data_IF_572089487323
#
_entry.id   IF_572089487323
#
_cell.length_a   1.000
_cell.length_b   1.000
_cell.length_c   1.000
_cell.angle_alpha   90.00
_cell.angle_beta   90.00
_cell.angle_gamma   90.00
#
_symmetry.space_group_name_H-M   'P 1'
#
loop_
_entity.id
_entity.type
_entity.pdbx_description
1 polymer ?
#
# COMPACT_ATOMS: atom_id res chain seq x y z
N UNK A 1 29.63 0.17 -2.52
CA UNK A 1 28.49 1.27 -2.49
C UNK A 1 28.16 1.99 -1.08
N UNK A 2 28.22 1.25 0.16
CA UNK A 2 28.31 1.76 1.24
C UNK A 2 29.22 2.48 1.94
N UNK A 3 30.68 2.61 1.14
CA UNK A 3 32.13 3.12 1.65
C UNK A 3 31.55 4.44 0.94
N UNK A 4 30.81 4.75 -0.31
CA UNK A 4 30.80 6.18 -0.68
C UNK A 4 29.98 6.91 -0.64
N UNK A 5 28.73 6.50 0.41
CA UNK A 5 27.62 7.31 0.77
C UNK A 5 27.69 7.41 2.46
N UNK A 6 29.10 6.98 2.97
CA UNK A 6 29.16 7.03 4.19
C UNK A 6 30.64 8.16 4.13
N UNK A 7 31.48 8.55 3.25
CA UNK A 7 32.36 9.04 2.67
C UNK A 7 31.06 10.64 2.28
N UNK A 8 30.40 10.47 1.42
CA UNK A 8 29.08 11.28 0.73
C UNK A 8 28.79 11.85 2.64
N UNK A 9 28.34 11.35 3.19
CA UNK A 9 27.57 11.79 4.63
C UNK A 9 28.07 12.79 5.53
N UNK A 10 29.83 12.75 5.64
CA UNK A 10 30.31 13.75 5.91
C UNK A 10 30.60 15.09 5.52
N UNK A 11 29.79 15.31 4.35
CA UNK A 11 29.54 16.61 3.74
C UNK A 11 28.00 16.67 3.47
N UNK A 12 27.12 15.96 3.71
CA UNK A 12 26.06 16.31 3.80
C UNK A 12 25.03 15.32 4.11
N UNK A 13 23.92 15.63 4.53
CA UNK A 13 23.21 14.43 4.79
C UNK A 13 22.02 13.48 3.78
N UNK A 14 22.68 12.65 4.33
CA UNK A 14 22.10 11.25 3.59
C UNK A 14 20.65 10.80 4.41
N UNK A 15 19.53 10.36 3.26
CA UNK A 15 18.61 9.32 3.53
C UNK A 15 18.12 8.50 2.63
N UNK A 16 17.26 7.31 3.30
CA UNK A 16 16.48 6.26 2.02
C UNK A 16 15.07 6.17 2.43
N UNK A 17 13.89 5.73 1.40
CA UNK A 17 13.15 5.95 1.22
C UNK A 17 12.76 5.14 0.39
N UNK A 18 11.79 4.11 0.58
CA UNK A 18 11.14 2.81 0.08
C UNK A 18 10.10 2.35 0.42
N UNK A 19 9.03 1.76 -0.32
CA UNK A 19 7.81 1.06 -0.01
C UNK A 19 7.76 0.22 0.74
N UNK A 20 8.92 -0.25 0.25
CA UNK A 20 8.85 -1.86 1.52
C UNK A 20 8.92 -1.20 3.36
N UNK A 21 8.39 -2.08 3.98
CA UNK A 21 8.89 -2.65 5.21
C UNK A 21 10.29 -2.06 6.10
N UNK A 22 10.48 -2.11 7.48
CA UNK A 22 11.55 -1.57 7.62
C UNK A 22 13.08 -3.11 8.03
N UNK A 23 12.16 -4.05 7.64
CA UNK A 23 13.04 -5.26 7.68
C UNK A 23 13.44 -5.58 6.56
N UNK A 24 12.78 -5.38 5.40
CA UNK A 24 13.20 -5.35 4.06
C UNK A 24 14.13 -4.69 3.47
N UNK A 25 14.17 -3.40 3.93
CA UNK A 25 15.26 -1.98 4.09
C UNK A 25 16.19 -2.64 4.73
N UNK A 26 16.22 -3.36 5.98
CA UNK A 26 17.34 -3.73 6.49
C UNK A 26 18.25 -5.26 5.68
N UNK A 27 17.27 -5.96 5.26
CA UNK A 27 17.69 -6.97 4.34
C UNK A 27 18.76 -6.19 3.19
N UNK A 28 18.03 -5.17 2.60
CA UNK A 28 18.91 -4.76 1.62
C UNK A 28 19.96 -3.72 2.29
N UNK A 29 19.99 -2.83 2.85
CA UNK A 29 21.06 -2.17 3.39
C UNK A 29 21.50 -2.29 4.63
N UNK A 30 21.27 -3.52 5.66
CA UNK A 30 21.99 -3.66 6.15
C UNK A 30 21.42 -3.62 7.40
N UNK A 31 21.78 -4.06 8.71
CA UNK A 31 20.49 -4.32 9.96
C UNK A 31 20.74 -3.02 10.85
N UNK A 32 22.09 -2.28 10.45
CA UNK A 32 22.45 -1.22 10.84
C UNK A 32 22.02 -0.11 10.45
N UNK A 33 21.14 -0.01 9.21
CA UNK A 33 20.62 1.08 8.15
C UNK A 33 19.88 1.94 9.00
N UNK A 34 19.40 2.24 10.37
CA UNK A 34 19.21 3.22 10.80
C UNK A 34 20.45 4.08 11.49
N UNK A 35 21.16 3.87 11.64
CA UNK A 35 22.65 4.30 12.08
C UNK A 35 23.16 5.11 11.27
N UNK A 36 23.30 4.08 9.82
CA UNK A 36 24.12 4.49 8.78
C UNK A 36 23.98 5.59 7.66
N UNK A 37 22.01 5.76 7.81
CA UNK A 37 21.74 7.40 7.50
C UNK A 37 21.32 8.22 8.54
N UNK A 38 21.55 9.41 8.03
CA UNK A 38 20.95 10.55 9.02
C UNK A 38 19.44 10.26 8.63
N UNK A 39 18.32 9.71 7.60
CA UNK A 39 17.05 9.85 7.90
C UNK A 39 16.77 8.12 7.03
N UNK A 40 15.79 7.47 7.70
CA UNK A 40 15.31 6.37 7.29
C UNK A 40 13.73 6.07 6.99
N UNK A 41 13.15 6.03 5.54
CA UNK A 41 11.62 6.51 5.61
C UNK A 41 11.08 5.13 4.42
N UNK A 42 10.66 4.19 5.93
CA UNK A 42 10.32 3.11 5.19
C UNK A 42 8.72 3.05 4.64
N UNK A 43 8.30 2.08 3.71
CA UNK A 43 6.70 2.37 4.03
C UNK A 43 6.52 3.98 3.41
N UNK A 44 7.16 4.02 2.28
CA UNK A 44 7.29 5.57 2.28
C UNK A 44 7.14 6.79 3.04
N UNK A 45 7.53 6.61 4.09
CA UNK A 45 7.46 7.78 5.00
C UNK A 45 6.76 7.37 6.30
N UNK A 46 5.79 6.59 6.03
CA UNK A 46 4.95 6.48 7.61
C UNK A 46 5.56 5.64 8.27
N UNK A 47 6.52 5.14 8.00
CA UNK A 47 7.11 4.82 9.15
C UNK A 47 8.71 6.11 9.09
N UNK A 48 9.33 6.82 9.57
CA UNK A 48 10.47 7.33 9.72
C UNK A 48 11.48 7.42 11.24
N UNK A 49 12.54 7.39 10.76
CA UNK A 49 13.44 7.48 11.54
C UNK A 49 14.64 8.10 11.37
N UNK A 50 14.88 9.13 12.20
CA UNK A 50 16.37 10.07 12.23
C UNK A 50 17.18 9.83 13.14
N UNK A 51 18.44 10.14 12.72
CA UNK A 51 19.57 10.41 13.32
C UNK A 51 19.39 8.71 14.51
N UNK A 52 18.97 7.40 13.63
CA UNK A 52 19.23 6.10 14.85
C UNK A 52 17.91 6.08 15.29
N UNK A 53 16.74 7.25 15.84
CA UNK A 53 15.52 7.43 16.58
C UNK A 53 13.94 7.61 16.06
N UNK A 54 13.32 6.49 16.06
CA UNK A 54 11.93 6.66 15.40
C UNK A 54 11.32 7.89 15.71
N UNK A 55 11.18 8.92 14.82
CA UNK A 55 10.51 10.14 14.81
C UNK A 55 9.14 10.19 14.64
N UNK A 56 8.58 8.80 14.07
CA UNK A 56 7.03 8.52 13.88
C UNK A 56 6.72 7.54 13.37
N UNK A 57 5.69 6.90 13.59
CA UNK A 57 4.77 6.34 12.48
C UNK A 57 3.71 6.22 12.51
N UNK A 58 3.02 6.37 11.35
CA UNK A 58 1.49 6.68 11.40
C UNK A 58 1.10 5.64 10.55
N UNK A 59 -0.53 5.22 10.93
CA UNK A 59 -0.97 3.94 10.62
C UNK A 59 -2.37 4.55 10.25
N UNK A 60 -3.12 3.73 9.11
CA UNK A 60 -4.72 3.89 8.80
C UNK A 60 -5.75 3.73 9.66
N UNK A 61 -5.82 3.15 10.27
CA UNK A 61 -6.56 3.21 11.63
C UNK A 61 -6.28 4.37 12.54
N UNK A 62 -5.16 4.85 13.06
CA UNK A 62 -5.52 6.11 13.54
C UNK A 62 -5.34 7.35 13.13
N UNK A 63 -5.04 7.20 11.96
CA UNK A 63 -6.12 8.50 11.08
C UNK A 63 -7.50 8.72 10.47
N UNK A 64 -8.10 7.31 9.80
CA UNK A 64 -8.92 7.29 9.34
C UNK A 64 -10.47 7.09 10.88
N UNK A 65 -9.86 6.40 11.54
CA UNK A 65 -10.56 5.63 13.01
C UNK A 65 -11.31 4.78 12.66
N UNK A 66 -11.65 3.95 13.48
CA UNK A 66 -12.31 2.45 13.60
C UNK A 66 -13.89 2.58 13.03
N UNK A 67 -14.33 3.35 13.42
CA UNK A 67 -15.67 3.62 12.32
C UNK A 67 -15.67 3.57 10.68
N UNK A 68 -14.66 4.19 10.48
CA UNK A 68 -14.87 4.54 8.86
C UNK A 68 -14.14 3.50 7.84
N UNK A 69 -13.38 2.87 9.02
CA UNK A 69 -12.35 1.28 8.48
C UNK A 69 -13.25 0.69 8.24
N UNK A 70 -13.92 0.31 9.62
CA UNK A 70 -15.01 -0.88 9.42
C UNK A 70 -16.22 -0.93 8.64
N UNK A 71 -16.77 0.70 8.39
CA UNK A 71 -17.71 1.04 6.74
C UNK A 71 -16.82 0.45 5.66
N UNK A 72 -15.72 0.87 5.32
CA UNK A 72 -15.16 0.67 4.60
C UNK A 72 -14.48 -0.67 3.96
N UNK A 73 -14.66 -1.59 4.96
CA UNK A 73 -14.23 -3.01 4.75
C UNK A 73 -15.57 -3.56 4.31
N UNK A 74 -16.14 -3.14 5.35
CA UNK A 74 -18.16 -4.04 5.26
C UNK A 74 -18.40 -3.72 3.68
N UNK A 75 -18.42 -2.01 3.07
CA UNK A 75 -18.86 -2.28 2.16
C UNK A 75 -17.56 -3.18 0.64
N UNK A 76 -16.40 -3.01 0.94
CA UNK A 76 -16.26 -4.10 0.32
C UNK A 76 -16.24 -5.18 0.28
N UNK A 77 -16.14 -6.10 1.50
CA UNK A 77 -16.41 -7.21 1.70
C UNK A 77 -17.86 -7.97 0.70
N UNK A 78 -19.21 -6.89 1.33
CA UNK A 78 -20.32 -6.87 0.23
C UNK A 78 -20.38 -6.61 -0.81
N UNK A 79 -19.12 -5.94 -1.46
CA UNK A 79 -19.75 -5.66 -2.89
C UNK A 79 -18.64 -6.97 -3.76
N UNK A 80 -17.53 -7.50 -3.09
CA UNK A 80 -16.80 -8.49 -3.52
C UNK A 80 -18.17 -9.89 -3.63
N UNK A 81 -18.58 -9.76 -2.48
CA UNK A 81 -20.00 -11.28 -2.11
C UNK A 81 -20.56 -11.18 -3.61
N UNK A 82 -20.73 -9.96 -4.19
CA UNK A 82 -22.02 -10.32 -5.49
C UNK A 82 -21.04 -10.38 -6.71
N UNK A 83 -19.56 -9.92 -7.39
CA UNK A 83 -19.14 -10.17 -7.94
C UNK A 83 -19.27 -11.45 -8.59
N UNK A 84 -19.63 -11.98 -9.84
CA UNK A 84 -19.47 -12.85 -10.32
C UNK A 84 -17.89 -13.25 -11.18
N UNK A 85 -17.27 -14.46 -10.93
CA UNK A 85 -15.85 -14.15 -11.36
C UNK A 85 -15.46 -15.98 -11.81
N UNK A 86 -15.32 -16.27 -12.58
CA UNK A 86 -14.65 -17.39 -12.79
C UNK A 86 -13.90 -18.17 -11.12
N UNK A 87 -13.01 -17.45 -11.10
CA UNK A 87 -12.38 -17.62 -9.91
C UNK A 87 -11.97 -16.67 -8.35
N UNK A 88 -12.39 -17.12 -7.00
CA UNK A 88 -12.58 -16.21 -6.06
C UNK A 88 -11.35 -17.59 -4.76
N UNK A 89 -10.36 -16.74 -4.84
CA UNK A 89 -9.89 -17.27 -3.51
C UNK A 89 -9.80 -16.83 -2.47
N UNK A 90 -8.57 -16.61 -1.81
CA UNK A 90 -8.19 -15.33 -0.02
C UNK A 90 -7.75 -13.93 -0.26
N UNK A 91 -7.60 -13.63 1.26
CA UNK A 91 -7.17 -12.47 1.13
C UNK A 91 -7.66 -11.23 0.22
N UNK A 92 -8.86 -11.18 -0.08
CA UNK A 92 -10.02 -10.16 -0.36
C UNK A 92 -9.56 -8.70 0.10
N UNK A 93 -9.24 -8.52 1.15
CA UNK A 93 -9.03 -7.67 1.54
C UNK A 93 -7.58 -7.21 2.69
N UNK A 94 -6.24 -6.94 2.50
CA UNK A 94 -5.38 -6.73 2.84
C UNK A 94 -4.80 -5.89 3.44
N UNK A 95 -4.39 -5.67 5.11
CA UNK A 95 -4.73 -4.22 5.68
C UNK A 95 -3.04 -4.42 6.36
N UNK A 96 -2.91 -2.55 5.56
CA UNK A 96 -1.03 -2.36 5.35
C UNK A 96 -1.27 -1.51 6.61
N UNK A 97 0.11 -0.88 6.75
CA UNK A 97 0.09 0.46 7.92
C UNK A 97 -0.65 1.54 7.13
N UNK A 98 -0.39 2.00 5.70
CA UNK A 98 -0.41 3.18 4.90
C UNK A 98 -1.69 3.27 3.78
N UNK A 99 -2.51 1.82 3.83
CA UNK A 99 -3.33 0.96 3.12
C UNK A 99 -4.15 -0.21 3.36
N UNK A 100 -4.71 -0.33 2.27
CA UNK A 100 -5.84 -1.40 2.45
C UNK A 100 -5.78 -2.15 0.93
N UNK A 101 -5.44 -2.92 0.69
CA UNK A 101 -5.46 -3.71 -0.64
C UNK A 101 -6.33 -4.43 -0.75
N UNK A 102 -7.66 -4.45 -1.61
CA UNK A 102 -8.38 -4.79 -1.93
C UNK A 102 -8.58 -5.84 -3.30
N UNK A 103 -8.85 -6.63 -3.46
CA UNK A 103 -8.64 -7.73 -4.77
C UNK A 103 -9.87 -7.99 -4.83
N UNK A 104 -10.85 -8.33 -5.98
CA UNK A 104 -11.94 -8.68 -6.16
C UNK A 104 -12.00 -10.40 -5.73
N UNK A 105 -10.34 -10.81 -6.98
CA UNK A 105 -10.18 -12.52 -7.18
C UNK A 105 -9.93 -12.93 -5.78
N UNK A 106 -8.96 -11.72 -5.08
CA UNK A 106 -8.19 -12.38 -3.88
C UNK A 106 -6.85 -12.59 -4.13
N UNK A 107 -6.26 -12.43 -3.39
CA UNK A 107 -4.56 -12.18 -3.56
C UNK A 107 -3.72 -13.34 -3.03
N UNK A 108 -4.86 -14.60 -3.06
CA UNK A 108 -4.21 -15.91 -2.54
C UNK A 108 -4.26 -16.75 -3.93
N UNK A 109 -4.60 -15.92 -5.16
CA UNK A 109 -4.41 -16.64 -6.39
C UNK A 109 -3.57 -16.45 -6.78
N UNK A 110 -3.38 -17.79 -7.54
CA UNK A 110 -2.02 -18.56 -8.57
C UNK A 110 -1.53 -17.07 -9.92
N UNK A 111 -0.85 -17.68 -10.42
CA UNK A 111 0.13 -16.79 -11.43
C UNK A 111 -1.05 -16.24 -12.84
N UNK A 112 -1.78 -17.70 -12.97
CA UNK A 112 -2.04 -18.16 -14.47
C UNK A 112 -3.74 -17.48 -13.79
N UNK A 113 -4.49 -17.52 -13.05
CA UNK A 113 -5.57 -17.08 -12.08
C UNK A 113 -5.71 -15.52 -12.27
N UNK A 114 -4.25 -15.70 -12.27
CA UNK A 114 -4.25 -13.44 -11.64
C UNK A 114 -4.23 -12.89 -13.49
N UNK A 115 -3.21 -13.74 -14.30
CA UNK A 115 -3.77 -13.81 -15.69
C UNK A 115 -5.56 -13.59 -16.20
N UNK A 116 -5.92 -14.68 -15.75
CA UNK A 116 -7.42 -14.97 -15.94
C UNK A 116 -8.11 -13.87 -15.59
N UNK A 117 -8.27 -13.18 -14.58
CA UNK A 117 -8.50 -11.96 -13.89
C UNK A 117 -8.10 -10.64 -14.62
N UNK A 118 -6.99 -10.37 -15.05
CA UNK A 118 -6.50 -9.09 -15.52
C UNK A 118 -7.30 -8.90 -17.03
N UNK A 119 -7.16 -10.36 -17.97
CA UNK A 119 -7.56 -10.22 -19.32
C UNK A 119 -9.20 -9.87 -19.28
N UNK A 120 -10.07 -10.49 -17.92
CA UNK A 120 -11.46 -10.70 -17.82
C UNK A 120 -12.11 -8.82 -17.42
N UNK A 121 -11.33 -8.72 -16.47
CA UNK A 121 -11.19 -7.38 -15.74
C UNK A 121 -10.60 -5.85 -16.87
N UNK A 122 -9.61 -6.16 -17.57
CA UNK A 122 -9.62 -5.40 -19.42
C UNK A 122 -10.66 -5.26 -19.56
N UNK A 123 -11.67 -6.28 -20.09
CA UNK A 123 -13.10 -6.45 -20.63
C UNK A 123 -14.16 -5.91 -19.82
N UNK A 124 -14.52 -6.22 -18.89
CA UNK A 124 -15.56 -5.98 -18.18
C UNK A 124 -15.04 -4.74 -16.86
N UNK A 125 -14.24 -3.96 -17.02
CA UNK A 125 -13.66 -3.18 -16.47
C UNK A 125 -14.04 -2.84 -14.62
N UNK A 126 -14.05 -4.58 -13.75
CA UNK A 126 -14.35 -4.63 -13.10
C UNK A 126 -13.96 -3.88 -11.41
N UNK A 127 -12.59 -3.63 -11.76
CA UNK A 127 -11.98 -2.73 -10.71
C UNK A 127 -12.00 -1.00 -10.53
N UNK A 128 -12.10 -0.79 -11.96
CA UNK A 128 -12.24 0.36 -12.47
C UNK A 128 -13.84 0.94 -11.62
N UNK A 129 -14.86 -0.10 -12.08
CA UNK A 129 -16.50 -0.17 -11.60
C UNK A 129 -16.48 0.32 -9.82
N UNK A 130 -15.84 -0.71 -9.40
CA UNK A 130 -15.40 -0.75 -8.33
C UNK A 130 -14.89 0.41 -7.13
N UNK A 131 -13.84 0.84 -7.70
CA UNK A 131 -13.29 1.79 -7.46
C UNK A 131 -14.47 3.16 -7.59
N UNK A 132 -15.18 3.29 -8.26
CA UNK A 132 -16.13 4.52 -9.03
C UNK A 132 -17.59 4.53 -7.96
N UNK A 133 -17.62 3.15 -7.74
CA UNK A 133 -18.44 3.25 -6.88
C UNK A 133 -18.64 3.69 -4.99
N UNK A 134 -16.96 3.12 -4.66
CA UNK A 134 -16.68 3.63 -3.52
C UNK A 134 -15.93 4.70 -3.72
N UNK A 135 -15.60 5.52 -4.70
CA UNK A 135 -15.67 6.87 -4.92
C UNK A 135 -16.57 7.96 -4.47
N UNK A 136 -18.00 7.26 -4.78
CA UNK A 136 -19.53 7.62 -4.42
C UNK A 136 -19.64 7.32 -3.14
N UNK A 137 -19.42 6.19 -2.59
CA UNK A 137 -20.06 5.99 -1.50
C UNK A 137 -18.85 6.53 -0.34
N UNK A 138 -18.00 7.03 -0.42
CA UNK A 138 -16.80 7.82 0.41
C UNK A 138 -16.56 9.17 0.11
N UNK A 139 -17.75 9.45 -0.55
CA UNK A 139 -17.08 10.87 -1.43
C UNK A 139 -16.68 11.78 -0.12
N UNK A 140 -16.02 13.04 0.04
CA UNK A 140 -15.77 13.46 1.37
C UNK A 140 -15.14 13.05 2.38
N UNK A 141 -15.09 11.93 2.65
CA UNK A 141 -14.07 10.98 3.66
C UNK A 141 -12.52 11.20 3.68
N UNK A 142 -12.17 11.68 2.87
CA UNK A 142 -10.73 11.91 2.75
C UNK A 142 -9.89 10.71 2.36
N UNK A 143 -10.48 9.85 1.45
CA UNK A 143 -10.11 8.50 0.60
C UNK A 143 -9.23 8.77 -0.75
N UNK A 144 -8.44 8.18 -1.08
CA UNK A 144 -7.65 8.32 -2.74
C UNK A 144 -7.82 6.22 -2.43
N UNK A 145 -8.60 6.23 -4.28
CA UNK A 145 -8.54 4.98 -4.65
C UNK A 145 -7.34 4.72 -5.79
N UNK A 146 -6.08 3.88 -5.68
CA UNK A 146 -5.36 3.94 -7.29
C UNK A 146 -5.95 2.18 -7.00
N UNK A 147 -5.86 2.25 -8.74
CA UNK A 147 -5.64 1.10 -9.12
C UNK A 147 -4.16 0.24 -9.61
N UNK A 148 -3.87 -0.15 -9.24
CA UNK A 148 -2.27 -1.21 -9.51
C UNK A 148 -1.54 -1.29 -10.96
N UNK A 149 -0.81 -0.98 -11.27
CA UNK A 149 -0.32 -1.29 -12.49
C UNK A 149 -0.37 -2.87 -12.83
N UNK A 150 0.39 -2.59 -13.91
CA UNK A 150 0.45 -4.33 -14.69
C UNK A 150 0.02 -5.30 -13.96
N UNK A 151 -0.65 -6.56 -14.37
CA UNK A 151 -0.66 -7.66 -13.46
C UNK A 151 -1.01 -7.24 -11.93
N UNK A 152 -1.03 -6.49 -11.38
CA UNK A 152 -1.76 -6.08 -9.96
C UNK A 152 -3.60 -7.13 -10.33
N UNK A 153 -3.94 -8.04 -9.14
CA UNK A 153 -5.09 -8.49 -9.01
C UNK A 153 -5.64 -7.36 -7.97
N UNK A 154 -5.63 -6.05 -7.88
CA UNK A 154 -6.17 -5.32 -6.84
C UNK A 154 -6.32 -3.99 -7.02
N UNK A 155 -6.66 -3.28 -5.82
CA UNK A 155 -6.60 -1.73 -5.84
C UNK A 155 -6.57 -1.20 -4.54
N UNK A 156 -5.79 0.06 -3.98
CA UNK A 156 -5.47 0.51 -2.75
C UNK A 156 -6.54 1.32 -2.95
N UNK A 157 -6.77 1.33 -1.29
CA UNK A 157 -7.66 2.62 -0.47
C UNK A 157 -6.97 2.81 0.26
N UNK A 158 -6.34 4.21 0.54
CA UNK A 158 -5.86 5.86 1.59
C UNK A 158 -6.23 6.59 1.87
N UNK A 159 -5.71 7.25 3.15
CA UNK A 159 -5.65 8.48 2.93
C UNK A 159 -5.52 9.63 1.92
N UNK A 160 -6.18 10.07 1.50
CA UNK A 160 -5.76 11.51 0.61
C UNK A 160 -4.48 11.86 0.84
N UNK A 161 -4.39 12.36 1.90
CA UNK A 161 -2.83 13.13 2.59
C UNK A 161 -1.66 12.26 2.01
N UNK A 162 -1.71 10.68 1.98
CA UNK A 162 -0.93 10.07 1.70
C UNK A 162 -0.81 9.44 0.12
N UNK A 163 -1.39 10.15 -0.49
CA UNK A 163 -1.12 10.01 -1.72
C UNK A 163 -0.08 10.08 -2.72
N UNK A 164 1.24 11.51 -2.42
CA UNK A 164 2.29 11.88 -2.72
C UNK A 164 2.94 10.96 -2.18
N UNK A 165 2.68 9.78 -0.84
CA UNK A 165 3.95 9.27 -0.33
C UNK A 165 3.76 7.98 -0.63
N UNK A 166 2.83 7.48 -1.18
CA UNK A 166 2.37 5.99 -0.54
C UNK A 166 2.14 5.00 -2.24
N UNK A 167 1.93 6.52 -3.16
CA UNK A 167 1.80 6.22 -5.27
C UNK A 167 2.75 5.86 -5.77
N UNK A 168 3.00 4.81 -6.07
CA UNK A 168 3.96 4.38 -6.97
C UNK A 168 2.93 2.86 -7.45
#
# INVERSE_FOLDING_TARGET
MDDFLQKLRQKVKIGVVGGSDLEKVQEQLGNDVVEKYDYVFPENGLVAYKDGKLLGKQNTQGHLGEVLLQDLINYCLSYIAKIKLLKKRGTFIEFRNGMLNVSPIGRSCSQEERIEFYELDKKENIRQKFVADLRREFAGKGLTFSIGIVCSNGFQALPAVWQGLVGA
#
